data_IF_502677526854
#
_entry.id   IF_502677526854
#
_cell.length_a   1.000
_cell.length_b   1.000
_cell.length_c   1.000
_cell.angle_alpha   90.00
_cell.angle_beta   90.00
_cell.angle_gamma   90.00
#
_symmetry.space_group_name_H-M   'P 1'
#
loop_
_entity.id
_entity.type
_entity.pdbx_description
1 polymer ?
#
# COMPACT_ATOMS: atom_id res chain seq x y z
N UNK A 1 5.39 8.83 -12.75
CA UNK A 1 4.48 8.35 -13.45
C UNK A 1 5.35 7.19 -14.33
N UNK A 2 4.50 5.97 -14.59
CA UNK A 2 5.27 4.73 -14.60
C UNK A 2 5.13 4.79 -16.56
N UNK A 3 6.66 4.38 -16.92
CA UNK A 3 7.04 4.84 -18.25
C UNK A 3 5.86 3.85 -19.25
N UNK A 4 5.38 4.28 -20.57
CA UNK A 4 4.46 3.91 -21.35
C UNK A 4 5.34 1.98 -21.94
N UNK A 5 6.20 1.91 -21.53
CA UNK A 5 6.83 0.44 -21.82
C UNK A 5 6.31 -0.26 -20.37
N UNK A 6 6.36 0.05 -19.22
CA UNK A 6 5.92 -0.22 -18.19
C UNK A 6 4.36 -0.45 -18.45
N UNK A 7 3.50 0.38 -18.44
CA UNK A 7 2.12 0.33 -18.89
C UNK A 7 1.78 -1.26 -19.81
N UNK A 8 2.78 -1.33 -20.99
CA UNK A 8 2.19 -2.36 -21.86
C UNK A 8 2.74 -3.59 -20.94
N UNK A 9 3.71 -3.90 -20.14
CA UNK A 9 3.90 -4.77 -19.60
C UNK A 9 2.90 -4.83 -19.04
N UNK A 10 2.17 -4.44 -18.08
CA UNK A 10 0.52 -4.52 -17.33
C UNK A 10 0.36 -5.51 -18.05
N UNK A 11 -0.52 -4.62 -19.46
CA UNK A 11 -1.33 -5.06 -20.12
C UNK A 11 -1.48 -6.13 -20.99
N UNK A 12 -0.81 -6.92 -21.34
CA UNK A 12 0.82 -8.03 -21.61
C UNK A 12 0.46 -9.05 -20.31
N UNK A 13 0.19 -8.45 -19.12
CA UNK A 13 0.14 -10.05 -18.29
C UNK A 13 -1.24 -9.86 -17.71
N UNK A 14 -2.07 -8.71 -18.27
CA UNK A 14 -3.77 -8.65 -18.18
C UNK A 14 -3.88 -9.75 -18.94
N UNK A 15 -3.46 -9.76 -20.55
CA UNK A 15 -4.04 -10.10 -21.94
C UNK A 15 -3.55 -11.66 -21.40
N UNK A 16 -2.46 -11.60 -21.50
CA UNK A 16 -1.40 -13.21 -21.90
C UNK A 16 -1.49 -13.95 -20.83
N UNK A 17 -1.62 -13.88 -19.44
CA UNK A 17 -1.04 -14.82 -18.30
C UNK A 17 -2.89 -15.21 -17.96
N UNK A 18 -3.45 -16.38 -18.64
CA UNK A 18 -4.60 -17.22 -18.00
C UNK A 18 -4.30 -18.21 -17.36
N UNK A 19 -2.95 -18.76 -16.84
CA UNK A 19 -2.02 -19.75 -16.30
C UNK A 19 -1.83 -19.29 -14.80
N UNK A 20 -1.64 -18.03 -14.47
CA UNK A 20 -2.06 -17.54 -13.04
C UNK A 20 -2.85 -16.70 -12.17
N UNK A 21 -3.22 -17.29 -11.04
CA UNK A 21 -4.27 -15.56 -10.68
C UNK A 21 -3.66 -14.01 -11.13
N UNK A 22 -4.52 -13.53 -11.38
CA UNK A 22 -4.15 -11.92 -11.87
C UNK A 22 -4.32 -11.26 -10.07
N UNK A 23 -2.89 -10.98 -9.40
CA UNK A 23 -2.93 -10.47 -8.13
C UNK A 23 -2.72 -9.01 -8.12
N UNK A 24 -4.36 -8.45 -7.35
CA UNK A 24 -4.22 -6.81 -7.52
C UNK A 24 -4.33 -6.25 -6.27
N UNK A 25 -2.88 -4.83 -5.85
CA UNK A 25 -2.65 -4.60 -5.22
C UNK A 25 -3.73 -3.06 -4.99
N UNK A 26 -3.76 -2.94 -3.71
CA UNK A 26 -5.12 -1.79 -2.87
C UNK A 26 -3.97 -1.30 -1.90
N UNK A 27 -3.98 0.23 -1.54
CA UNK A 27 -3.66 0.80 0.17
C UNK A 27 -5.24 1.00 0.36
N UNK A 28 -5.71 1.37 -0.40
CA UNK A 28 -7.55 2.19 -0.28
C UNK A 28 -8.37 2.58 -1.26
N UNK A 29 -9.67 2.48 -0.70
CA UNK A 29 -10.47 2.73 -2.32
C UNK A 29 -12.00 3.30 -1.77
N UNK A 30 -12.84 4.25 -2.55
CA UNK A 30 -14.03 4.78 -2.51
C UNK A 30 -14.66 3.49 -2.61
N UNK A 31 -15.95 3.59 -2.19
CA UNK A 31 -17.37 2.20 -1.40
C UNK A 31 -17.29 1.93 -3.16
N UNK A 32 -17.68 2.99 -4.01
CA UNK A 32 -18.76 2.79 -5.08
C UNK A 32 -17.36 2.44 -6.54
N UNK A 33 -16.46 3.04 -6.10
CA UNK A 33 -15.43 2.13 -7.53
C UNK A 33 -14.95 0.71 -6.61
N UNK A 34 -15.00 0.57 -5.23
CA UNK A 34 -14.42 -0.94 -5.14
C UNK A 34 -15.90 -2.15 -5.18
N UNK A 35 -16.94 -1.61 -5.08
CA UNK A 35 -17.97 -2.48 -5.74
C UNK A 35 -18.39 -2.70 -7.39
N UNK A 36 -17.93 -1.52 -7.80
CA UNK A 36 -17.45 -1.40 -9.57
C UNK A 36 -16.87 -2.48 -9.79
N UNK A 37 -15.45 -2.62 -9.16
CA UNK A 37 -14.30 -3.82 -9.22
C UNK A 37 -14.74 -5.39 -9.16
N UNK A 38 -15.67 -5.32 -7.97
CA UNK A 38 -16.06 -6.14 -7.23
C UNK A 38 -17.52 -7.28 -8.18
N UNK A 39 -18.21 -6.13 -9.30
CA UNK A 39 -19.09 -6.47 -9.76
C UNK A 39 -18.81 -6.87 -11.50
N UNK A 40 -17.70 -6.02 -11.85
CA UNK A 40 -17.10 -6.32 -13.23
C UNK A 40 -16.58 -8.01 -12.85
N UNK A 41 -15.54 -8.13 -11.69
CA UNK A 41 -14.90 -9.16 -11.57
C UNK A 41 -15.89 -10.69 -11.57
N UNK A 42 -17.04 -10.23 -10.76
CA UNK A 42 -18.23 -11.20 -11.04
C UNK A 42 -18.88 -11.36 -12.83
N UNK A 43 -19.39 -10.20 -12.98
CA UNK A 43 -19.58 -9.91 -14.29
C UNK A 43 -19.02 -11.20 -15.31
N UNK A 44 -17.62 -10.54 -15.32
CA UNK A 44 -16.96 -11.52 -15.93
C UNK A 44 -16.16 -13.17 -15.56
N UNK A 45 -16.99 -13.40 -14.57
CA UNK A 45 -16.67 -14.93 -14.16
C UNK A 45 -15.33 -15.25 -13.56
N UNK A 46 -14.63 -14.45 -13.13
CA UNK A 46 -13.66 -14.47 -12.04
C UNK A 46 -13.95 -15.12 -10.73
N UNK A 47 -13.09 -16.43 -10.45
CA UNK A 47 -12.69 -16.65 -8.86
C UNK A 47 -11.77 -15.76 -8.49
N UNK A 48 -12.32 -15.14 -7.49
CA UNK A 48 -11.94 -14.46 -6.27
C UNK A 48 -10.94 -15.39 -5.54
N UNK A 49 -9.85 -15.27 -5.41
CA UNK A 49 -9.27 -16.46 -4.52
C UNK A 49 -8.69 -15.97 -2.81
N UNK A 50 -8.81 -16.95 -2.07
CA UNK A 50 -8.28 -16.50 -0.52
C UNK A 50 -6.67 -17.64 -0.54
N UNK A 51 -5.94 -16.68 0.66
CA UNK A 51 -4.80 -17.32 1.24
C UNK A 51 -4.45 -18.82 1.01
N UNK A 52 -5.69 -19.74 1.25
CA UNK A 52 -5.77 -21.36 1.39
C UNK A 52 -5.26 -21.88 -0.46
N UNK A 53 -6.21 -20.71 -1.11
CA UNK A 53 -6.38 -21.49 -2.40
C UNK A 53 -5.02 -21.13 -2.86
N UNK A 54 -4.44 -20.06 -2.50
CA UNK A 54 -3.01 -19.53 -3.03
C UNK A 54 -1.86 -20.21 -3.23
N UNK A 55 -2.20 -20.93 -1.21
CA UNK A 55 -0.98 -21.78 -0.84
C UNK A 55 -0.91 -23.07 -1.96
N UNK A 56 -2.25 -23.84 -1.94
CA UNK A 56 -2.84 -24.91 -2.98
C UNK A 56 -1.77 -24.46 -4.33
N UNK A 57 -1.66 -23.32 -4.86
CA UNK A 57 -1.36 -23.29 -6.44
C UNK A 57 0.10 -23.12 -6.23
N UNK A 58 0.93 -22.99 -5.21
CA UNK A 58 2.35 -23.09 -5.20
C UNK A 58 2.29 -24.53 -5.34
N UNK A 59 1.81 -25.67 -4.69
CA UNK A 59 2.16 -26.98 -4.54
C UNK A 59 1.77 -27.63 -5.93
N UNK A 60 0.43 -27.14 -6.44
CA UNK A 60 -0.30 -27.94 -7.71
C UNK A 60 -0.19 -26.55 -9.09
N UNK A 61 0.81 -26.92 -9.66
CA UNK A 61 1.15 -26.35 -10.59
C UNK A 61 -0.20 -26.93 -12.02
N UNK A 62 -1.45 -26.00 -11.87
CA UNK A 62 -2.49 -25.36 -12.97
C UNK A 62 -3.52 -26.41 -12.33
N UNK A 63 -4.95 -25.24 -12.63
CA UNK A 63 -5.81 -24.99 -13.35
C UNK A 63 -5.66 -23.89 -13.85
N UNK A 64 -5.70 -23.87 -15.32
CA UNK A 64 -6.15 -22.40 -16.44
C UNK A 64 -7.84 -22.31 -15.86
N UNK A 65 -7.86 -20.79 -15.26
CA UNK A 65 -9.10 -20.48 -14.68
C UNK A 65 -9.17 -19.05 -15.16
N UNK A 66 -9.99 -18.20 -14.67
CA UNK A 66 -9.84 -16.54 -14.42
C UNK A 66 -10.02 -16.25 -13.14
N UNK A 67 -8.92 -16.56 -12.35
CA UNK A 67 -8.82 -16.38 -11.27
C UNK A 67 -7.92 -14.55 -10.76
N UNK A 68 -8.48 -14.01 -9.65
CA UNK A 68 -7.90 -13.21 -8.89
C UNK A 68 -7.15 -13.29 -8.20
N UNK A 69 -6.34 -12.81 -7.34
CA UNK A 69 -6.80 -12.05 -5.78
C UNK A 69 -6.32 -11.00 -5.09
N UNK A 70 -7.48 -10.22 -4.24
CA UNK A 70 -7.11 -9.06 -3.88
C UNK A 70 -6.31 -9.02 -2.95
N UNK A 71 -5.07 -7.71 -2.96
CA UNK A 71 -4.20 -8.04 -1.72
C UNK A 71 -4.40 -6.53 -1.54
N UNK A 72 -4.44 -5.84 -0.14
CA UNK A 72 -4.45 -4.51 0.25
C UNK A 72 -2.96 -4.15 1.56
N UNK A 73 -2.44 -3.55 1.02
CA UNK A 73 -1.22 -3.09 2.00
C UNK A 73 -1.56 -1.95 2.45
N UNK A 74 -0.20 -1.86 3.82
CA UNK A 74 -0.28 -0.59 4.30
C UNK A 74 -1.36 -0.93 6.08
N UNK A 75 -2.61 -1.78 6.07
CA UNK A 75 -3.34 -2.15 7.03
C UNK A 75 -4.19 -0.89 7.46
N UNK A 76 -4.22 0.20 6.47
CA UNK A 76 -5.22 1.43 6.82
C UNK A 76 -6.94 0.81 7.11
N UNK A 77 -7.22 2.09 7.61
CA UNK A 77 -8.75 2.17 8.33
C UNK A 77 -9.74 1.74 7.08
N UNK A 78 -9.73 2.41 6.45
CA UNK A 78 -10.48 1.74 5.12
C UNK A 78 -10.72 0.43 4.89
N UNK A 79 -9.71 -0.59 4.76
CA UNK A 79 -10.15 -2.18 5.06
C UNK A 79 -11.29 -2.51 6.15
N UNK A 80 -10.94 -2.00 7.11
CA UNK A 80 -12.24 -2.24 8.07
C UNK A 80 -13.47 -1.30 7.60
N UNK A 81 -13.67 -0.14 7.56
CA UNK A 81 -14.43 1.12 7.26
C UNK A 81 -15.06 0.81 5.97
N UNK A 82 -14.75 0.35 4.65
CA UNK A 82 -15.22 -0.20 3.71
C UNK A 82 -15.04 -1.05 2.88
N UNK A 83 -14.09 -1.62 2.73
CA UNK A 83 -13.40 -2.70 2.33
C UNK A 83 -14.39 -4.38 3.12
N UNK A 84 -14.12 -4.38 3.75
CA UNK A 84 -14.52 -5.66 5.07
C UNK A 84 -16.25 -5.23 4.82
N UNK A 85 -16.88 -4.39 5.08
CA UNK A 85 -18.48 -4.36 4.75
C UNK A 85 -18.48 -5.00 2.81
N UNK A 86 -18.08 -4.48 2.07
CA UNK A 86 -18.54 -4.77 0.80
C UNK A 86 -17.66 -6.86 0.61
N UNK A 87 -16.63 -7.18 0.94
CA UNK A 87 -16.38 -8.33 1.34
C UNK A 87 -17.66 -9.25 1.52
N UNK A 88 -18.19 -9.14 2.72
CA UNK A 88 -19.24 -9.38 3.33
C UNK A 88 -20.44 -9.73 2.68
N UNK A 89 -20.92 -8.40 1.92
CA UNK A 89 -21.96 -7.88 0.85
C UNK A 89 -21.58 -9.10 -0.36
N UNK A 90 -20.69 -9.22 -0.79
CA UNK A 90 -19.92 -9.75 -2.38
C UNK A 90 -19.88 -11.15 -2.04
N UNK A 91 -19.14 -11.69 -0.49
CA UNK A 91 -18.85 -12.56 -0.31
C UNK A 91 -17.74 -13.07 -1.04
N UNK A 92 -16.44 -12.39 -0.66
CA UNK A 92 -15.67 -12.68 -1.67
C UNK A 92 -14.40 -12.51 -0.53
N UNK A 93 -13.27 -13.14 -0.77
CA UNK A 93 -12.31 -12.70 -0.08
C UNK A 93 -10.69 -12.17 -0.13
N UNK A 94 -10.32 -11.74 0.34
CA UNK A 94 -8.78 -10.41 0.45
C UNK A 94 -7.94 -11.01 1.57
N UNK A 95 -6.84 -10.68 1.31
CA UNK A 95 -5.20 -10.48 1.90
C UNK A 95 -4.86 -9.07 2.21
N UNK A 96 -4.74 -9.12 3.33
CA UNK A 96 -3.95 -7.63 4.22
C UNK A 96 -2.62 -7.68 4.57
N UNK A 97 -1.70 -7.32 4.03
CA UNK A 97 -0.42 -6.85 4.07
C UNK A 97 -0.82 -5.91 5.35
N UNK A 98 -0.29 -5.96 6.69
CA UNK A 98 -0.16 -5.31 7.60
C UNK A 98 1.00 -4.46 7.80
N UNK A 99 1.56 -3.27 8.93
CA UNK A 99 2.21 -2.72 9.09
C UNK A 99 2.05 -2.89 10.97
N UNK A 100 2.67 -3.92 11.55
CA UNK A 100 2.56 -4.06 12.53
C UNK A 100 2.75 -3.21 13.46
N UNK A 101 3.95 -2.07 13.81
CA UNK A 101 4.14 -1.12 14.68
C UNK A 101 3.09 -0.36 14.25
N UNK A 102 2.17 -0.29 13.44
CA UNK A 102 1.22 1.02 12.94
C UNK A 102 -0.43 0.69 13.47
N UNK A 103 -0.95 -0.63 13.35
CA UNK A 103 -1.82 -1.56 13.81
C UNK A 103 -1.78 -1.18 15.85
N UNK A 104 -2.99 -0.30 16.17
CA UNK A 104 -3.33 -0.08 17.35
C UNK A 104 -3.94 -1.27 17.89
N UNK A 105 -3.27 -1.18 19.49
CA UNK A 105 -4.29 -2.15 20.82
C UNK A 105 -5.61 -1.53 21.63
N UNK A 106 -5.93 -0.25 20.83
CA UNK A 106 -7.64 -0.22 20.74
C UNK A 106 -8.21 -1.01 20.37
N UNK A 107 -9.02 -1.24 21.88
CA UNK A 107 -10.46 -2.18 21.82
C UNK A 107 -11.73 -1.54 21.54
N UNK A 108 -11.57 -0.50 20.72
CA UNK A 108 -13.11 1.05 20.62
C UNK A 108 -13.37 0.06 19.28
N UNK A 109 -15.01 0.11 19.20
CA UNK A 109 -15.70 0.14 17.68
C UNK A 109 -16.03 1.33 17.02
N UNK A 110 -15.16 1.25 16.05
CA UNK A 110 -15.29 1.98 15.30
C UNK A 110 -16.24 2.01 14.01
N UNK A 111 -16.85 2.56 13.39
CA UNK A 111 -17.99 2.76 11.93
C UNK A 111 -17.35 2.37 11.17
N UNK A 112 -17.58 1.67 10.12
CA UNK A 112 -18.07 0.48 8.87
C UNK A 112 -19.15 0.64 7.90
N UNK A 113 -19.30 1.08 6.69
CA UNK A 113 -20.44 1.19 5.75
C UNK A 113 -21.68 0.79 6.29
N UNK A 114 -21.60 -0.65 6.95
CA UNK A 114 -22.99 -1.37 7.38
C UNK A 114 -23.54 -0.24 8.47
N UNK A 115 -22.75 0.23 9.33
CA UNK A 115 -23.36 1.35 10.44
C UNK A 115 -23.66 2.03 9.56
N UNK A 116 -23.01 3.01 8.73
CA UNK A 116 -23.79 3.98 7.67
C UNK A 116 -25.49 3.49 6.72
N UNK A 117 -25.34 2.10 6.13
CA UNK A 117 -26.40 1.21 5.64
C UNK A 117 -27.60 1.54 6.67
N UNK A 118 -27.33 1.39 8.07
CA UNK A 118 -28.29 1.39 8.80
C UNK A 118 -28.75 2.51 9.79
N UNK A 119 -27.92 3.42 8.98
CA UNK A 119 -28.55 4.76 9.50
C UNK A 119 -27.72 5.11 11.15
N UNK A 120 -26.58 4.70 11.48
CA UNK A 120 -26.21 4.83 12.84
C UNK A 120 -24.89 5.46 13.07
N UNK A 121 -24.60 6.13 11.57
CA UNK A 121 -23.44 7.16 11.17
C UNK A 121 -23.73 8.07 10.06
N UNK A 122 -23.69 9.16 9.93
CA UNK A 122 -23.79 9.79 8.90
C UNK A 122 -22.08 9.56 8.05
N UNK A 123 -22.24 9.75 6.62
CA UNK A 123 -20.98 9.70 5.69
C UNK A 123 -20.15 10.36 6.15
N UNK A 124 -20.52 11.50 6.18
CA UNK A 124 -19.18 12.67 6.62
C UNK A 124 -18.58 12.02 8.11
N UNK A 125 -19.26 12.10 9.05
CA UNK A 125 -18.41 11.17 10.29
C UNK A 125 -17.98 9.59 9.78
N UNK A 126 -18.16 8.44 8.74
CA UNK A 126 -17.26 8.11 8.38
C UNK A 126 -16.38 8.03 7.96
N UNK A 127 -16.69 9.08 6.82
CA UNK A 127 -15.20 9.61 6.07
C UNK A 127 -13.80 10.06 6.90
N UNK A 128 -14.32 10.98 7.77
CA UNK A 128 -13.72 11.99 8.57
C UNK A 128 -13.16 10.84 9.56
N UNK A 129 -13.73 9.90 9.82
CA UNK A 129 -13.05 8.69 11.05
C UNK A 129 -11.86 7.84 10.37
N UNK A 130 -11.71 7.92 9.17
CA UNK A 130 -10.03 7.80 8.54
C UNK A 130 -8.83 8.81 9.04
N UNK A 131 -9.25 9.78 9.42
CA UNK A 131 -8.53 10.98 9.96
C UNK A 131 -8.07 10.73 11.20
N UNK A 132 -8.93 10.31 12.07
CA UNK A 132 -8.54 10.10 13.37
C UNK A 132 -7.90 8.82 13.57
N UNK A 133 -7.97 8.03 13.17
CA UNK A 133 -7.55 6.29 13.17
C UNK A 133 -6.94 6.00 12.13
N UNK A 134 -5.99 6.48 11.28
CA UNK A 134 -5.92 6.24 9.85
C UNK A 134 -5.59 4.54 10.07
N UNK A 135 -5.46 3.66 10.71
CA UNK A 135 -4.96 2.32 10.58
C UNK A 135 -5.78 1.47 11.22
N UNK A 136 -5.74 0.11 11.39
CA UNK A 136 -6.39 -1.20 12.03
C UNK A 136 -6.36 -0.97 13.30
N UNK A 137 -7.14 -1.74 14.06
CA UNK A 137 -6.73 -2.23 15.61
C UNK A 137 -6.60 -3.86 15.75
N UNK A 138 -6.13 -4.33 16.41
CA UNK A 138 -5.93 -5.78 16.28
C UNK A 138 -6.99 -6.17 16.63
N UNK A 139 -7.79 -5.78 17.15
CA UNK A 139 -9.20 -6.11 17.26
C UNK A 139 -10.20 -6.16 16.06
N UNK A 140 -10.22 -5.57 15.08
CA UNK A 140 -10.93 -5.11 13.72
C UNK A 140 -9.81 -6.56 12.86
N UNK A 141 -8.49 -6.51 12.85
CA UNK A 141 -8.13 -7.97 12.26
C UNK A 141 -8.62 -9.19 12.94
N UNK A 142 -8.81 -9.32 14.11
CA UNK A 142 -9.22 -10.61 14.45
C UNK A 142 -10.58 -11.01 14.10
N UNK A 143 -11.48 -9.80 14.14
CA UNK A 143 -12.57 -10.00 13.94
C UNK A 143 -12.58 -10.40 11.77
N UNK A 144 -12.36 -9.23 11.51
CA UNK A 144 -11.91 -9.83 10.00
C UNK A 144 -11.78 -10.83 9.69
N UNK A 145 -10.50 -11.91 10.50
CA UNK A 145 -9.88 -12.95 10.50
C UNK A 145 -11.40 -13.74 10.96
N UNK A 146 -11.69 -13.82 11.43
CA UNK A 146 -12.96 -15.11 12.14
C UNK A 146 -13.73 -14.88 11.00
N UNK A 147 -14.28 -13.88 10.43
CA UNK A 147 -15.69 -13.85 9.23
C UNK A 147 -15.02 -14.82 7.79
N UNK A 148 -13.55 -15.76 8.14
CA UNK A 148 -13.34 -16.37 7.06
C UNK A 148 -13.01 -15.36 5.63
N UNK A 149 -13.55 -14.29 5.51
CA UNK A 149 -13.19 -13.23 3.92
C UNK A 149 -11.94 -13.31 4.08
N UNK A 150 -11.11 -12.52 5.36
CA UNK A 150 -10.24 -12.02 5.31
C UNK A 150 -8.82 -12.51 6.19
N UNK A 151 -7.39 -12.73 5.04
CA UNK A 151 -6.33 -13.29 5.63
C UNK A 151 -5.33 -11.88 5.78
N UNK A 152 -4.66 -11.92 7.29
CA UNK A 152 -3.71 -10.56 7.59
C UNK A 152 -2.09 -11.59 7.72
N UNK A 153 -1.43 -10.96 6.67
CA UNK A 153 -0.09 -11.21 6.55
C UNK A 153 0.93 -9.60 6.84
N UNK A 154 2.41 -10.46 6.38
CA UNK A 154 2.96 -9.20 6.98
C UNK A 154 3.76 -8.30 5.82
N UNK A 155 3.79 -6.61 5.78
CA UNK A 155 4.06 -5.99 5.31
C UNK A 155 5.31 -5.13 5.59
N UNK A 156 6.48 -6.18 6.11
CA UNK A 156 7.34 -5.45 7.53
C UNK A 156 7.27 -4.87 8.70
N UNK A 157 7.86 -4.69 9.55
CA UNK A 157 7.39 -4.40 10.49
C UNK A 157 6.92 -2.91 11.32
N UNK A 158 7.55 -1.56 10.51
CA UNK A 158 7.57 -0.21 10.19
C UNK A 158 7.42 0.27 9.65
N UNK A 159 7.68 -0.08 8.26
CA UNK A 159 7.83 0.46 6.90
C UNK A 159 8.41 1.40 6.51
N UNK A 160 9.57 1.88 7.14
CA UNK A 160 10.24 2.62 7.63
C UNK A 160 10.73 2.80 6.10
N UNK A 161 10.53 4.11 5.90
CA UNK A 161 11.34 5.01 4.38
C UNK A 161 11.87 5.92 4.57
N UNK A 162 13.16 5.74 3.83
CA UNK A 162 13.99 7.16 3.63
C UNK A 162 14.60 7.38 2.63
N UNK A 163 14.75 9.06 2.36
CA UNK A 163 15.47 9.52 0.62
C UNK A 163 16.44 8.90 0.80
N UNK A 164 17.23 8.53 -0.37
CA UNK A 164 17.91 7.87 -0.72
C UNK A 164 19.01 9.04 -2.04
N UNK A 165 18.39 9.51 -2.47
CA UNK A 165 18.90 10.45 -3.43
C UNK A 165 18.01 11.57 -3.37
N UNK A 166 18.80 12.80 -4.57
CA UNK A 166 18.20 14.08 -4.68
C UNK A 166 17.14 14.19 -5.39
N UNK A 167 16.44 13.19 -6.31
CA UNK A 167 15.33 13.55 -7.32
C UNK A 167 14.23 13.26 -6.74
N UNK A 168 13.46 14.40 -6.88
CA UNK A 168 12.06 14.77 -6.78
C UNK A 168 11.41 14.07 -7.95
N UNK A 169 10.32 12.73 -7.09
CA UNK A 169 10.09 11.91 -7.97
C UNK A 169 8.85 12.30 -7.94
N UNK A 170 7.66 13.09 -6.70
CA UNK A 170 6.48 13.46 -6.61
C UNK A 170 6.19 14.41 -5.67
N UNK A 171 5.06 15.41 -5.14
CA UNK A 171 5.03 15.95 -4.00
C UNK A 171 4.10 15.74 -3.37
N UNK A 172 3.87 15.65 -1.82
CA UNK A 172 2.85 15.26 -1.03
C UNK A 172 1.53 15.92 -1.39
N UNK A 173 0.54 15.32 -1.61
CA UNK A 173 -0.81 15.74 -1.90
C UNK A 173 -2.08 14.85 -1.56
N UNK A 174 -3.28 15.16 -1.40
CA UNK A 174 -4.73 14.25 -0.68
C UNK A 174 -4.57 13.15 -1.81
N UNK A 175 -4.91 12.01 -1.03
CA UNK A 175 -5.13 10.94 -1.96
C UNK A 175 -6.73 10.76 -1.37
N UNK A 176 -7.47 9.49 -1.23
CA UNK A 176 -8.60 8.58 -0.82
C UNK A 176 -8.46 9.44 0.72
N UNK A 177 -10.05 9.50 1.00
CA UNK A 177 -10.32 10.19 1.78
C UNK A 177 -9.44 11.35 2.60
N UNK A 178 -8.86 12.22 1.23
CA UNK A 178 -8.25 13.28 1.73
C UNK A 178 -6.55 13.26 2.73
N UNK A 179 -6.54 11.79 2.61
CA UNK A 179 -5.69 11.30 3.35
C UNK A 179 -4.11 11.46 2.48
N UNK A 180 -2.75 11.56 3.05
CA UNK A 180 -1.68 12.22 2.17
C UNK A 180 -1.43 10.53 1.38
N UNK A 181 -0.91 10.98 0.23
CA UNK A 181 -0.48 9.79 -0.68
C UNK A 181 0.68 9.30 0.35
N UNK A 182 1.29 9.50 0.40
CA UNK A 182 3.03 9.47 1.16
C UNK A 182 3.04 9.30 2.38
N UNK A 183 1.86 9.47 3.31
CA UNK A 183 1.35 9.03 4.80
C UNK A 183 2.57 8.38 5.13
N UNK A 184 2.82 7.44 5.19
CA UNK A 184 3.97 6.51 5.78
C UNK A 184 5.34 7.22 6.04
N UNK A 185 5.62 8.02 5.22
CA UNK A 185 6.80 9.03 5.37
C UNK A 185 7.15 9.72 6.54
N UNK A 186 6.13 10.33 6.81
CA UNK A 186 5.92 11.24 7.75
C UNK A 186 5.52 10.67 9.49
N UNK A 187 5.48 9.30 9.25
CA UNK A 187 5.14 8.92 10.82
C UNK A 187 6.05 8.42 11.39
N UNK A 188 7.05 8.54 11.63
CA UNK A 188 8.27 8.73 13.16
C UNK A 188 8.16 10.04 13.94
N UNK A 189 7.42 10.74 13.51
CA UNK A 189 7.50 12.00 14.04
C UNK A 189 6.38 12.44 14.71
N UNK A 190 5.71 11.32 15.06
CA UNK A 190 4.09 11.54 15.40
C UNK A 190 3.41 11.60 14.14
N UNK A 191 1.71 12.01 14.51
CA UNK A 191 1.29 12.53 13.30
C UNK A 191 0.91 13.63 13.27
N UNK A 192 1.91 14.15 12.22
CA UNK A 192 2.09 15.51 11.75
C UNK A 192 0.38 15.70 11.07
N UNK A 193 0.39 17.42 11.17
CA UNK A 193 -1.35 17.69 11.01
C UNK A 193 -1.06 17.29 9.87
N UNK A 194 -2.02 16.94 9.09
CA UNK A 194 -2.34 16.17 7.54
C UNK A 194 -1.86 17.37 6.67
N UNK A 195 -2.77 18.33 7.47
CA UNK A 195 -2.43 19.97 6.65
C UNK A 195 -1.24 21.15 6.56
N UNK A 196 0.20 20.10 7.00
CA UNK A 196 1.47 20.84 7.41
C UNK A 196 2.19 20.35 6.07
N UNK A 197 2.26 19.36 5.32
CA UNK A 197 2.79 18.63 4.81
C UNK A 197 2.55 18.84 3.03
N UNK A 198 1.32 19.89 3.11
CA UNK A 198 1.20 19.75 1.04
C UNK A 198 2.21 20.58 0.50
N UNK A 199 2.32 19.79 -0.36
CA UNK A 199 3.36 20.22 -1.69
C UNK A 199 4.73 20.01 -1.28
N UNK A 200 5.32 19.24 -0.10
CA UNK A 200 6.37 19.43 0.44
C UNK A 200 7.07 17.96 -1.29
N UNK A 201 8.40 18.59 -1.64
CA UNK A 201 8.80 17.26 -2.53
C UNK A 201 8.95 15.93 -1.47
N UNK A 202 8.72 14.77 -2.52
CA UNK A 202 8.47 13.48 -2.36
C UNK A 202 9.64 13.16 -3.42
N UNK A 203 11.00 12.50 -2.56
CA UNK A 203 12.63 12.31 -3.20
C UNK A 203 12.36 11.03 -3.41
N UNK A 204 13.77 10.36 -4.16
CA UNK A 204 14.11 8.94 -4.31
C UNK A 204 14.39 8.51 -3.07
N UNK A 205 13.74 7.64 -2.88
CA UNK A 205 13.55 6.58 -1.91
C UNK A 205 13.57 5.34 -1.34
N UNK A 206 13.93 4.64 -0.50
CA UNK A 206 13.93 2.98 -0.07
C UNK A 206 13.23 2.94 1.32
N UNK A 207 13.16 1.60 1.18
CA UNK A 207 13.23 0.89 2.36
C UNK A 207 13.85 0.84 3.34
N UNK A 208 14.08 1.61 4.55
CA UNK A 208 15.48 1.77 5.20
C UNK A 208 15.93 1.02 5.70
N UNK A 209 15.42 -0.04 6.00
CA UNK A 209 16.52 -1.84 6.13
C UNK A 209 17.78 -1.96 4.58
N UNK A 210 16.82 -1.15 3.74
CA UNK A 210 18.53 -1.69 2.65
C UNK A 210 19.06 -0.47 2.17
N UNK A 211 18.93 0.82 3.12
CA UNK A 211 19.56 1.88 2.48
C UNK A 211 21.03 1.94 3.62
N UNK A 212 21.92 2.03 3.22
CA UNK A 212 23.30 2.28 3.00
C UNK A 212 23.53 4.02 4.07
N UNK A 213 22.78 4.69 2.48
CA UNK A 213 23.53 6.18 2.84
C UNK A 213 21.64 6.72 3.26
N UNK A 214 21.12 7.76 3.48
CA UNK A 214 20.38 8.41 3.56
C UNK A 214 20.63 9.63 2.95
N UNK A 215 19.59 10.35 2.05
CA UNK A 215 19.71 11.68 1.57
C UNK A 215 19.14 12.73 3.17
N UNK A 216 19.64 13.88 3.02
CA UNK A 216 18.82 14.91 3.83
C UNK A 216 18.38 15.88 2.73
N UNK A 217 17.27 16.18 2.47
CA UNK A 217 16.73 17.06 1.74
C UNK A 217 16.97 18.65 2.25
N UNK A 218 17.17 19.60 1.81
CA UNK A 218 17.04 21.17 1.98
C UNK A 218 16.05 21.77 2.66
N UNK A 219 15.04 21.43 3.86
CA UNK A 219 14.06 22.22 4.62
C UNK A 219 13.55 23.44 3.67
N UNK A 220 14.87 24.02 3.02
CA UNK A 220 14.29 25.65 2.25
C UNK A 220 13.14 25.09 1.33
N UNK A 221 13.42 24.06 0.36
CA UNK A 221 12.46 23.05 -0.72
C UNK A 221 11.44 23.27 -0.35
N UNK A 222 11.56 22.36 0.87
CA UNK A 222 10.25 21.69 1.33
C UNK A 222 9.23 23.01 1.84
N UNK A 223 9.99 24.05 2.64
CA UNK A 223 9.34 25.07 3.28
C UNK A 223 8.84 25.87 1.86
N UNK A 224 8.78 25.99 0.90
CA UNK A 224 8.98 27.26 -0.33
C UNK A 224 7.78 26.50 -0.90
N UNK A 225 8.20 25.28 -1.37
CA UNK A 225 6.99 23.99 -1.70
C UNK A 225 5.75 24.64 -0.94
N UNK A 226 5.85 24.18 0.25
CA UNK A 226 4.60 24.46 1.31
C UNK A 226 3.71 25.84 1.08
N UNK A 227 4.49 26.52 1.49
CA UNK A 227 4.06 27.77 1.51
C UNK A 227 3.26 28.23 -0.28
N UNK A 228 3.63 28.10 -1.03
CA UNK A 228 3.43 28.22 -2.32
C UNK A 228 1.85 27.05 -2.59
N UNK A 229 1.86 26.02 -1.77
CA UNK A 229 0.44 25.59 -1.94
C UNK A 229 -0.65 26.43 -1.18
N UNK A 230 -0.17 26.71 0.22
CA UNK A 230 -0.80 27.28 1.07
C UNK A 230 -1.40 28.93 0.75
N UNK A 231 -0.68 29.57 -0.17
CA UNK A 231 -0.74 30.72 -1.01
C UNK A 231 -2.22 30.56 -2.08
N UNK A 232 -1.84 29.12 -2.47
CA UNK A 232 -2.62 28.79 -3.64
C UNK A 232 -3.89 28.16 -3.37
N UNK A 233 -4.28 28.51 -1.94
CA UNK A 233 -5.91 27.93 -1.23
C UNK A 233 -6.01 26.61 -1.39
N UNK A 234 -4.68 26.23 -0.60
CA UNK A 234 -4.25 24.93 0.49
C UNK A 234 -4.69 23.64 -0.17
N UNK A 235 -5.43 23.18 0.77
CA UNK A 235 -6.14 21.84 0.04
C UNK A 235 -7.12 21.97 -1.50
N UNK A 236 -7.91 23.07 -1.30
CA UNK A 236 -8.23 23.53 -3.11
C UNK A 236 -7.71 23.18 -3.46
N UNK A 237 -6.23 23.66 -3.86
CA UNK A 237 -5.20 23.85 -4.85
C UNK A 237 -5.20 22.28 -5.43
N UNK A 238 -5.31 20.92 -4.96
CA UNK A 238 -5.70 20.16 -5.42
C UNK A 238 -6.83 19.30 -6.34
N UNK A 239 -7.77 20.22 -5.98
CA UNK A 239 -8.77 19.90 -7.36
C UNK A 239 -8.72 20.86 -8.56
N UNK A 240 -7.94 21.29 -8.80
CA UNK A 240 -7.67 21.38 -9.54
C UNK A 240 -7.23 20.51 -10.64
N UNK A 241 -7.73 20.67 -12.05
CA UNK A 241 -7.00 19.08 -12.67
C UNK A 241 -5.89 18.87 -13.51
N UNK A 242 -4.93 20.63 -13.40
CA UNK A 242 -3.88 20.72 -13.50
C UNK A 242 -2.80 20.99 -12.44
N UNK A 243 -3.55 20.49 -11.31
CA UNK A 243 -2.48 20.95 -9.96
C UNK A 243 -1.27 20.29 -10.36
N UNK A 244 -0.76 19.51 -10.74
CA UNK A 244 0.50 18.60 -10.82
C UNK A 244 1.27 19.51 -11.41
N UNK A 245 1.13 19.48 -13.11
CA UNK A 245 1.80 20.39 -13.93
C UNK A 245 2.47 22.02 -13.21
N UNK A 246 1.27 22.55 -12.62
CA UNK A 246 1.41 24.09 -11.95
C UNK A 246 2.30 23.60 -11.08
N UNK A 247 2.58 22.70 -9.96
CA UNK A 247 3.41 22.47 -9.07
C UNK A 247 5.08 22.14 -9.32
N UNK A 248 5.22 21.42 -10.39
CA UNK A 248 6.09 21.03 -10.83
C UNK A 248 6.78 22.34 -11.84
N UNK A 249 5.67 23.21 -12.21
CA UNK A 249 6.49 24.35 -12.87
C UNK A 249 7.05 25.32 -11.81
N UNK A 250 5.92 25.57 -10.89
CA UNK A 250 6.40 26.39 -9.62
C UNK A 250 8.08 25.55 -9.13
N UNK A 251 7.95 24.67 -8.89
CA UNK A 251 9.49 24.28 -8.60
C UNK A 251 10.57 24.32 -9.51
N UNK A 252 10.12 24.09 -10.87
CA UNK A 252 11.27 24.44 -11.48
C UNK A 252 12.02 25.90 -12.25
N UNK A 253 10.69 27.04 -11.96
CA UNK A 253 10.99 28.22 -11.96
C UNK A 253 11.79 28.62 -10.57
N UNK A 254 11.85 28.08 -9.38
CA UNK A 254 12.45 28.46 -8.25
C UNK A 254 14.01 27.42 -7.72
N UNK A 255 14.19 26.82 -8.87
CA UNK A 255 14.80 25.83 -8.64
C UNK A 255 16.50 26.32 -8.20
N UNK A 256 16.98 27.11 -8.91
CA UNK A 256 18.13 27.73 -8.52
C UNK A 256 18.07 28.38 -7.36
N UNK A 257 17.38 28.35 -6.40
CA UNK A 257 16.83 28.98 -4.76
C UNK A 257 17.23 28.14 -4.08
N UNK A 258 16.96 26.89 -4.41
CA UNK A 258 17.48 25.81 -3.52
C UNK A 258 18.60 25.39 -3.46
N UNK A 259 19.04 25.22 -2.20
CA UNK A 259 20.16 24.15 -1.89
C UNK A 259 20.15 22.82 -2.02
N UNK A 260 21.65 22.49 -2.58
CA UNK A 260 21.49 21.16 -2.84
C UNK A 260 21.44 20.17 -1.10
N UNK A 261 20.75 19.21 -0.73
CA UNK A 261 20.77 18.83 0.32
C UNK A 261 22.36 17.95 0.66
N UNK A 262 22.21 17.19 1.31
CA UNK A 262 23.76 16.14 2.02
C UNK A 262 23.00 14.73 2.09
N UNK A 263 24.78 13.88 1.81
CA UNK A 263 23.97 12.53 2.28
C UNK A 263 24.50 12.28 3.81
N UNK A 264 24.62 11.35 4.80
CA UNK A 264 24.48 10.95 5.64
C UNK A 264 24.67 9.18 5.73
N UNK A 265 25.20 8.38 6.41
CA UNK A 265 25.25 7.03 6.67
C UNK A 265 23.94 6.98 7.46
N UNK A 266 23.44 6.10 7.29
CA UNK A 266 22.24 4.93 7.96
C UNK A 266 22.22 4.96 9.07
N UNK A 267 21.84 5.34 9.96
CA UNK A 267 22.14 5.18 11.60
C UNK A 267 21.17 3.67 12.05
N UNK A 268 22.14 3.02 13.02
CA UNK A 268 21.37 1.53 13.03
C UNK A 268 20.50 1.86 13.56
N UNK A 269 19.66 0.90 12.95
CA UNK A 269 18.35 1.01 13.43
C UNK A 269 17.19 -0.57 12.73
N UNK A 270 16.16 -0.37 13.04
CA UNK A 270 15.40 -1.38 11.80
C UNK A 270 16.25 -2.62 10.79
N UNK A 271 17.17 -3.23 11.02
CA UNK A 271 17.50 -3.91 9.81
C UNK A 271 16.63 -5.01 9.30
N UNK A 272 16.83 -5.47 7.92
CA UNK A 272 16.28 -6.38 7.05
C UNK A 272 15.74 -7.76 7.99
N UNK A 273 16.26 -8.40 9.14
CA UNK A 273 16.16 -9.37 9.60
C UNK A 273 15.57 -9.44 10.84
N UNK A 274 15.24 -7.79 11.39
CA UNK A 274 14.59 -7.76 12.48
C UNK A 274 13.31 -7.17 12.44
N UNK A 275 13.05 -6.53 11.04
CA UNK A 275 12.07 -6.31 10.34
C UNK A 275 11.30 -7.75 9.78
N UNK A 276 11.72 -8.31 9.39
CA UNK A 276 11.00 -9.57 8.59
C UNK A 276 10.49 -10.46 9.82
N UNK A 277 11.26 -10.69 10.75
CA UNK A 277 11.29 -11.81 11.92
C UNK A 277 10.16 -10.89 13.03
N UNK A 278 10.22 -9.49 13.10
CA UNK A 278 9.44 -9.13 14.13
C UNK A 278 8.31 -8.81 14.08
N UNK A 279 8.01 -8.22 12.19
CA UNK A 279 6.68 -8.13 11.77
C UNK A 279 5.71 -9.62 12.38
N UNK A 280 6.62 -11.01 11.46
CA UNK A 280 6.31 -12.14 11.54
C UNK A 280 5.69 -12.83 12.92
N UNK A 281 6.37 -12.37 13.78
CA UNK A 281 6.22 -12.83 15.08
C UNK A 281 4.55 -12.00 16.13
N UNK A 282 4.98 -10.79 15.81
CA UNK A 282 3.50 -9.82 16.30
C UNK A 282 2.33 -10.46 15.30
N UNK A 283 2.29 -10.64 14.20
CA UNK A 283 0.94 -11.24 13.78
C UNK A 283 0.76 -12.36 13.97
N UNK A 284 1.83 -13.61 14.30
CA UNK A 284 1.05 -14.64 14.48
C UNK A 284 0.63 -14.65 16.21
N UNK A 285 1.21 -13.78 17.33
CA UNK A 285 0.97 -13.68 18.33
C UNK A 285 -0.01 -13.36 18.51
N UNK A 286 -0.48 -11.82 17.91
CA UNK A 286 -2.06 -11.39 17.44
C UNK A 286 -3.13 -11.77 17.29
N UNK A 287 -3.09 -12.94 15.87
CA UNK A 287 -4.11 -13.14 15.11
C UNK A 287 -4.14 -14.50 15.36
N UNK A 288 -2.84 -15.24 15.80
CA UNK A 288 -3.54 -17.18 16.57
C UNK A 288 -3.26 -17.58 15.34
N UNK A 289 -2.77 -17.05 14.01
CA UNK A 289 -2.13 -18.00 13.03
C UNK A 289 -1.22 -17.76 12.75
N UNK A 290 -0.18 -18.86 11.67
CA UNK A 290 0.90 -18.85 10.66
C UNK A 290 0.68 -17.54 9.36
N UNK A 291 1.77 -16.67 9.72
CA UNK A 291 1.97 -15.63 8.53
C UNK A 291 2.86 -16.01 7.62
N UNK A 292 2.12 -16.30 6.48
CA UNK A 292 2.09 -17.23 5.18
C UNK A 292 3.14 -16.52 4.63
N UNK A 293 2.88 -14.74 3.82
CA UNK A 293 3.16 -14.39 3.02
C UNK A 293 4.08 -13.02 3.54
N UNK A 294 4.62 -12.60 2.54
CA UNK A 294 5.37 -11.04 3.01
C UNK A 294 5.39 -10.38 1.70
N UNK A 295 4.78 -9.00 1.95
CA UNK A 295 4.63 -8.12 0.90
C UNK A 295 5.74 -7.49 0.92
N UNK A 296 6.53 -6.59 -0.27
CA UNK A 296 7.82 -6.35 -0.32
C UNK A 296 7.22 -4.70 0.33
N UNK A 297 7.95 -3.72 0.76
CA UNK A 297 8.02 -2.35 0.92
C UNK A 297 8.73 -1.70 -0.44
N UNK A 298 7.85 -0.46 -1.20
CA UNK A 298 8.09 0.07 -2.13
C UNK A 298 8.57 -1.15 -3.18
N UNK A 299 7.86 -2.12 -3.13
CA UNK A 299 8.67 -3.78 -4.00
C UNK A 299 10.39 -3.42 -4.09
N UNK A 300 10.74 -3.09 -3.24
CA UNK A 300 12.52 -3.20 -3.66
C UNK A 300 13.23 -4.39 -2.36
N UNK A 301 13.94 -4.14 -2.92
CA UNK A 301 15.15 -5.26 -2.08
C UNK A 301 15.37 -6.59 -1.75
N UNK A 302 14.06 -7.37 -3.00
CA UNK A 302 14.09 -9.19 -3.23
C UNK A 302 14.98 -9.29 -2.67
N UNK A 303 16.13 -9.49 -3.31
CA UNK A 303 17.84 -10.27 -3.17
C UNK A 303 17.98 -9.87 -2.00
N UNK A 304 17.80 -9.11 -0.75
CA UNK A 304 18.67 -9.03 0.29
C UNK A 304 17.90 -9.76 1.14
N UNK A 305 16.28 -9.50 0.53
CA UNK A 305 15.21 -9.86 1.66
C UNK A 305 14.95 -11.43 1.67
N UNK A 306 15.23 -11.93 0.42
CA UNK A 306 14.65 -13.37 0.19
C UNK A 306 15.08 -14.05 1.19
N UNK A 307 16.67 -14.36 1.69
CA UNK A 307 17.16 -15.64 2.03
C UNK A 307 16.90 -15.11 3.70
N UNK A 308 16.25 -13.98 3.99
CA UNK A 308 15.56 -14.13 5.38
C UNK A 308 14.04 -14.36 5.60
N UNK A 309 13.05 -14.19 4.31
CA UNK A 309 11.83 -14.67 4.31
C UNK A 309 11.75 -16.16 4.13
N UNK A 310 13.23 -16.68 3.53
CA UNK A 310 13.36 -18.47 3.58
C UNK A 310 13.58 -18.95 4.59
N UNK A 311 14.22 -18.31 5.39
CA UNK A 311 15.00 -18.43 7.30
C UNK A 311 13.63 -18.31 8.23
N UNK A 312 12.88 -17.29 7.95
CA UNK A 312 11.65 -16.97 8.63
C UNK A 312 10.35 -17.69 8.40
N UNK A 313 10.50 -18.93 7.52
CA UNK A 313 9.15 -19.89 7.10
C UNK A 313 8.12 -19.03 5.59
N UNK A 314 8.16 -18.36 5.37
CA UNK A 314 7.29 -17.29 4.42
C UNK A 314 7.16 -18.42 3.55
N UNK A 315 5.80 -18.74 3.04
CA UNK A 315 5.65 -19.45 1.71
C UNK A 315 6.20 -18.32 0.37
N UNK A 316 5.63 -17.66 0.20
CA UNK A 316 5.69 -16.66 -0.53
C UNK A 316 6.29 -15.20 -0.33
N UNK A 317 6.52 -14.63 -1.57
CA UNK A 317 6.76 -13.32 -1.50
C UNK A 317 5.52 -12.23 -2.76
N UNK A 318 5.03 -11.29 -2.19
CA UNK A 318 4.63 -10.36 -2.73
C UNK A 318 5.05 -9.21 -3.34
N UNK A 319 5.42 -9.05 -4.61
CA UNK A 319 6.02 -7.97 -5.20
C UNK A 319 5.47 -6.76 -6.30
N UNK A 320 6.25 -6.48 -7.19
CA UNK A 320 5.74 -5.20 -7.71
C UNK A 320 5.24 -6.00 -9.27
N UNK A 321 5.06 -4.94 -10.33
CA UNK A 321 4.70 -5.43 -11.88
C UNK A 321 5.99 -6.05 -12.54
N UNK A 322 6.93 -5.66 -12.01
CA UNK A 322 8.06 -6.29 -12.51
C UNK A 322 8.42 -7.58 -11.73
N UNK A 323 9.22 -8.71 -12.61
CA UNK A 323 9.42 -9.89 -11.93
C UNK A 323 11.08 -9.64 -11.60
N UNK A 324 11.36 -10.17 -10.54
CA UNK A 324 12.50 -9.51 -9.46
C UNK A 324 13.79 -10.98 -10.44
N UNK A 325 14.94 -10.94 -10.68
CA UNK A 325 15.48 -12.18 -10.57
C UNK A 325 15.32 -13.12 -9.49
N UNK A 326 15.26 -14.07 -10.56
CA UNK A 326 14.49 -15.62 -9.34
C UNK A 326 15.33 -16.29 -9.33
N UNK A 327 16.68 -16.38 -9.70
CA UNK A 327 17.60 -16.91 -9.24
C UNK A 327 18.92 -17.04 -8.01
N UNK A 328 17.97 -16.16 -7.09
CA UNK A 328 18.57 -15.82 -5.83
C UNK A 328 17.80 -16.68 -4.77
N UNK A 329 16.80 -17.08 -4.87
CA UNK A 329 15.82 -17.58 -3.78
C UNK A 329 15.28 -18.69 -4.46
N UNK A 330 14.58 -19.67 -3.62
CA UNK A 330 13.72 -20.78 -3.87
C UNK A 330 12.04 -20.15 -3.73
N UNK A 331 12.12 -19.31 -3.01
CA UNK A 331 10.48 -18.38 -2.59
C UNK A 331 9.84 -17.98 -3.73
N UNK A 332 8.80 -18.68 -3.67
CA UNK A 332 7.45 -18.61 -4.67
C UNK A 332 7.76 -16.79 -4.83
N UNK A 333 7.51 -16.26 -5.59
CA UNK A 333 7.09 -14.58 -6.10
C UNK A 333 5.66 -14.54 -6.44
N UNK A 334 5.25 -13.98 -6.41
CA UNK A 334 3.92 -13.28 -6.85
C UNK A 334 3.71 -11.71 -7.46
N UNK A 335 3.90 -11.69 -8.72
CA UNK A 335 4.00 -9.96 -8.85
C UNK A 335 2.71 -9.80 -9.07
N UNK A 336 2.55 -8.71 -8.01
CA UNK A 336 1.41 -7.99 -8.59
C UNK A 336 0.54 -6.55 -9.58
N UNK A 337 -0.52 -6.50 -9.72
CA UNK A 337 -0.75 -5.06 -10.42
C UNK A 337 -1.70 -4.07 -9.67
N UNK A 338 -1.42 -2.78 -10.11
CA UNK A 338 -2.43 -2.01 -9.55
C UNK A 338 -3.57 -2.33 -9.79
N UNK A 339 -4.06 -1.89 -8.50
CA UNK A 339 -5.81 -2.41 -8.66
C UNK A 339 -6.82 -1.49 -9.86
N UNK A 340 -5.97 -0.37 -10.23
CA UNK A 340 -7.08 0.75 -11.08
C UNK A 340 -6.97 0.07 -12.52
N UNK A 341 -6.17 -0.80 -12.44
CA UNK A 341 -6.20 -1.91 -13.66
C UNK A 341 -7.29 -2.75 -14.35
N UNK A 342 -8.05 -2.94 -13.02
CA UNK A 342 -9.01 -4.03 -13.15
C UNK A 342 -9.82 -3.28 -14.15
N UNK A 343 -10.69 -1.94 -14.46
CA UNK A 343 -11.22 -1.48 -14.99
C UNK A 343 -11.19 -2.19 -16.55
N UNK A 344 -9.66 -1.99 -17.11
CA UNK A 344 -9.37 -2.59 -18.12
C UNK A 344 -9.63 -3.99 -18.58
N UNK A 345 -10.54 -4.93 -17.84
CA UNK A 345 -10.93 -6.25 -17.87
C UNK A 345 -12.15 -5.88 -18.26
N UNK A 346 -12.79 -4.74 -18.65
CA UNK A 346 -14.16 -4.40 -19.76
C UNK A 346 -13.83 -4.61 -21.06
N UNK A 347 -12.45 -4.59 -21.41
CA UNK A 347 -12.17 -4.77 -22.64
C UNK A 347 -11.59 -6.01 -23.17
N UNK A 348 -11.48 -7.43 -22.20
CA UNK A 348 -11.30 -8.81 -22.54
C UNK A 348 -12.21 -9.07 -21.71
#
# INVERSE_FOLDING_TARGET
MMLLQDKLKVLLKLWLDHRSPKIFSFHDCLPDVFSEYLELLMYKRYRILGARDLVGRIQERSKAGREVVLTFDDGRRNCWSVIFPLLKKYRVHASIFVIPSRISDSEEDYPSLEDYWRGRVSWENLYLSHRKQPYLTWKELRQMRSSGLVDVFSHSLSHRIVPVGSRIVDFQHPGVYEMPVYFDEWFEGGMPSPDSIWGIPVYERAWAPLASNVYVPDKKTDNVMHEFIKASGGFLFFKKKNWRDRLWEYYRQHKSDFASGHFRKASAGEGVRTSVLGSKRKIEEAIGEECLFFSLPLYQGFKETAPVLEEAGYKAVFVGPDIPDRNVSSLQVFCRIPSFWIKFLTYF
#
